data_IF_595149137962
#
_entry.id   IF_595149137962
#
_cell.length_a   1.000
_cell.length_b   1.000
_cell.length_c   1.000
_cell.angle_alpha   90.00
_cell.angle_beta   90.00
_cell.angle_gamma   90.00
#
_symmetry.space_group_name_H-M   'P 1'
#
loop_
_entity.id
_entity.type
_entity.pdbx_description
1 polymer ?
#
# COMPACT_ATOMS: atom_id res chain seq x y z
N UNK A 1 -32.21 63.86 39.43
CA UNK A 1 -30.79 63.82 39.22
C UNK A 1 -29.96 62.98 39.99
N UNK A 2 -29.84 63.51 41.75
CA UNK A 2 -29.60 63.24 42.57
C UNK A 2 -29.72 61.74 43.67
N UNK A 3 -30.85 61.26 42.64
CA UNK A 3 -31.35 60.05 43.31
C UNK A 3 -30.50 58.60 42.47
N UNK A 4 -30.28 58.83 41.75
CA UNK A 4 -29.78 58.33 40.54
C UNK A 4 -27.93 57.98 41.17
N UNK A 5 -27.37 58.80 41.81
CA UNK A 5 -26.02 58.61 41.65
C UNK A 5 -25.99 57.84 42.77
N UNK A 6 -26.48 57.91 44.17
CA UNK A 6 -26.83 57.15 45.42
C UNK A 6 -27.20 55.87 45.38
N UNK A 7 -27.89 55.07 43.80
CA UNK A 7 -28.25 53.99 44.13
C UNK A 7 -27.06 52.67 43.34
N UNK A 8 -25.71 53.41 42.78
CA UNK A 8 -25.22 53.46 41.71
C UNK A 8 -24.04 52.75 43.57
N UNK A 9 -23.73 53.63 44.25
CA UNK A 9 -22.43 53.32 45.12
C UNK A 9 -22.97 52.58 46.11
N UNK A 10 -24.83 52.10 46.26
CA UNK A 10 -24.95 51.24 47.89
C UNK A 10 -25.10 50.04 47.18
N UNK A 11 -25.24 49.87 45.37
CA UNK A 11 -25.24 48.64 44.80
C UNK A 11 -23.86 47.56 44.57
N UNK A 12 -22.84 48.80 44.61
CA UNK A 12 -21.15 47.96 44.66
C UNK A 12 -20.68 47.63 46.53
N UNK A 13 -21.53 48.26 47.33
CA UNK A 13 -21.13 47.86 48.16
C UNK A 13 -21.66 46.81 48.78
N UNK A 14 -22.85 45.95 47.92
CA UNK A 14 -23.54 44.69 48.23
C UNK A 14 -22.84 43.78 47.22
N UNK A 15 -22.06 43.77 46.42
CA UNK A 15 -21.43 42.68 45.23
C UNK A 15 -20.20 43.14 45.09
N UNK A 16 -19.49 41.56 45.99
CA UNK A 16 -17.98 41.72 45.80
C UNK A 16 -17.34 41.65 44.66
N UNK A 17 -16.76 42.79 44.12
CA UNK A 17 -16.44 43.03 43.02
C UNK A 17 -15.21 41.99 42.93
N UNK A 18 -14.20 41.80 43.94
CA UNK A 18 -13.05 41.19 44.18
C UNK A 18 -13.16 39.57 43.86
N UNK A 19 -14.46 38.76 44.51
CA UNK A 19 -14.44 37.65 44.20
C UNK A 19 -15.11 37.59 42.52
N UNK A 20 -15.77 38.19 41.43
CA UNK A 20 -16.26 38.45 40.58
C UNK A 20 -14.43 38.24 39.80
N UNK A 21 -13.83 39.51 39.73
CA UNK A 21 -12.37 39.51 39.48
C UNK A 21 -11.80 38.01 39.96
N UNK A 22 -11.52 37.82 41.26
CA UNK A 22 -10.31 36.30 41.06
C UNK A 22 -11.05 35.12 40.40
N UNK A 23 -12.91 34.82 39.99
CA UNK A 23 -13.65 33.70 39.43
C UNK A 23 -13.15 33.68 37.90
N UNK A 24 -13.53 35.30 37.37
CA UNK A 24 -12.66 35.15 36.06
C UNK A 24 -11.21 34.73 35.50
N UNK A 25 -10.47 35.39 36.57
CA UNK A 25 -9.10 35.23 36.41
C UNK A 25 -8.86 33.58 36.37
N UNK A 26 -9.38 33.09 37.43
CA UNK A 26 -9.35 32.05 37.54
C UNK A 26 -9.35 30.89 35.91
N UNK A 27 -10.29 31.71 35.36
CA UNK A 27 -11.14 30.84 34.31
C UNK A 27 -10.33 31.20 32.65
N UNK A 28 -9.65 32.72 32.77
CA UNK A 28 -8.71 33.05 31.90
C UNK A 28 -8.37 32.17 30.86
N UNK A 29 -7.21 31.10 32.16
CA UNK A 29 -5.90 30.70 31.08
C UNK A 29 -6.89 29.28 29.98
N UNK A 30 -8.26 29.01 30.60
CA UNK A 30 -8.83 27.97 29.72
C UNK A 30 -10.03 28.23 28.99
N UNK A 31 -9.88 29.65 28.31
CA UNK A 31 -10.95 30.31 27.85
C UNK A 31 -11.18 31.29 26.57
N UNK A 32 -11.64 30.62 25.77
CA UNK A 32 -11.66 31.80 24.74
C UNK A 32 -12.37 33.09 24.47
N UNK A 33 -11.91 34.21 23.80
CA UNK A 33 -12.53 35.65 23.41
C UNK A 33 -14.18 35.43 23.86
N UNK A 34 -14.29 34.43 23.09
CA UNK A 34 -15.90 34.61 23.07
C UNK A 34 -16.49 33.73 24.05
N UNK A 35 -15.75 33.03 25.25
CA UNK A 35 -16.38 32.30 26.28
C UNK A 35 -15.99 33.56 27.45
N UNK A 36 -14.94 34.08 27.35
CA UNK A 36 -14.69 35.36 28.31
C UNK A 36 -16.29 36.18 28.25
N UNK A 37 -16.43 36.38 27.05
CA UNK A 37 -17.83 37.80 26.62
C UNK A 37 -19.00 37.24 27.72
N UNK A 38 -19.14 35.46 27.18
CA UNK A 38 -20.16 34.88 27.71
C UNK A 38 -20.10 34.96 29.40
N UNK A 39 -19.33 34.78 29.93
CA UNK A 39 -19.28 34.11 31.59
C UNK A 39 -18.81 35.92 32.08
N UNK A 40 -18.62 36.67 31.43
CA UNK A 40 -18.79 38.47 32.14
C UNK A 40 -20.56 38.62 31.90
N UNK A 41 -20.80 38.45 30.76
CA UNK A 41 -22.13 38.63 30.27
C UNK A 41 -23.37 37.74 31.45
N UNK A 42 -23.08 36.59 31.48
CA UNK A 42 -23.85 35.71 32.51
C UNK A 42 -23.70 36.60 33.87
N UNK A 43 -22.40 36.97 34.72
CA UNK A 43 -21.97 37.81 35.59
C UNK A 43 -22.55 38.82 35.89
N UNK A 44 -22.84 39.58 34.34
CA UNK A 44 -23.27 40.94 34.46
C UNK A 44 -24.83 40.83 34.81
N UNK A 45 -25.41 39.74 34.27
CA UNK A 45 -27.09 39.14 34.33
C UNK A 45 -27.43 39.17 35.82
N UNK A 46 -26.38 38.38 35.92
CA UNK A 46 -26.76 37.54 37.85
C UNK A 46 -27.01 39.04 38.57
N UNK A 47 -26.18 40.35 38.40
CA UNK A 47 -26.31 41.40 39.47
C UNK A 47 -27.68 42.43 38.71
N UNK A 48 -28.15 42.33 37.92
CA UNK A 48 -28.86 43.16 37.38
C UNK A 48 -28.70 44.25 37.17
N UNK A 49 -29.30 45.19 37.85
CA UNK A 49 -29.10 46.87 37.59
C UNK A 49 -27.90 47.31 37.93
N UNK A 50 -27.37 47.82 36.56
CA UNK A 50 -25.52 48.10 37.04
C UNK A 50 -24.61 46.85 36.75
N UNK A 51 -24.90 45.45 36.58
CA UNK A 51 -23.85 44.29 36.66
C UNK A 51 -22.87 44.74 35.07
N UNK A 52 -23.61 45.39 34.15
CA UNK A 52 -23.05 45.58 33.24
C UNK A 52 -21.52 46.63 33.64
N UNK A 53 -21.96 47.72 34.05
CA UNK A 53 -20.82 48.84 34.63
C UNK A 53 -20.06 47.89 36.05
N UNK A 54 -20.52 47.16 36.54
CA UNK A 54 -19.44 46.44 37.56
C UNK A 54 -18.22 45.50 36.99
N UNK A 55 -19.01 44.27 36.80
CA UNK A 55 -18.33 43.46 36.00
C UNK A 55 -17.22 44.00 34.92
N UNK A 56 -17.81 45.22 33.57
CA UNK A 56 -16.42 45.54 32.92
C UNK A 56 -15.39 45.98 34.20
N UNK A 57 -15.68 46.60 35.28
CA UNK A 57 -14.46 47.33 36.03
C UNK A 57 -13.58 46.17 36.86
N UNK A 58 -14.51 44.72 37.30
CA UNK A 58 -14.18 44.14 37.92
C UNK A 58 -13.15 43.22 36.40
N UNK A 59 -13.76 42.74 35.73
CA UNK A 59 -13.30 41.83 34.65
C UNK A 59 -12.00 42.66 33.63
N UNK A 60 -11.85 43.88 33.27
CA UNK A 60 -12.06 44.41 31.96
C UNK A 60 -12.53 44.32 30.72
N UNK A 61 -13.24 43.44 30.69
CA UNK A 61 -13.92 43.36 29.87
C UNK A 61 -15.19 44.73 29.19
N UNK A 62 -14.94 45.19 27.59
CA UNK A 62 -15.55 46.53 27.74
C UNK A 62 -17.36 46.21 27.06
N UNK A 63 -17.61 47.16 28.25
CA UNK A 63 -19.27 47.45 28.07
C UNK A 63 -19.94 47.14 27.07
N UNK A 64 -19.35 47.32 25.91
CA UNK A 64 -20.46 46.80 24.26
C UNK A 64 -19.86 45.12 24.49
N UNK A 65 -18.84 44.62 24.85
CA UNK A 65 -18.63 43.62 24.71
C UNK A 65 -19.50 42.53 25.94
N UNK A 66 -19.25 43.16 26.65
CA UNK A 66 -20.81 42.46 27.85
C UNK A 66 -22.39 42.70 27.58
N UNK A 67 -22.77 43.61 27.05
CA UNK A 67 -23.84 43.98 26.20
C UNK A 67 -23.89 42.86 25.43
N UNK A 68 -23.11 42.73 23.70
CA UNK A 68 -22.75 41.37 22.79
C UNK A 68 -23.27 40.04 23.37
N UNK A 69 -22.58 39.41 24.16
CA UNK A 69 -22.30 38.31 25.10
C UNK A 69 -23.84 38.25 26.14
N UNK A 70 -24.93 39.12 26.70
CA UNK A 70 -26.45 39.33 27.28
C UNK A 70 -26.99 38.78 25.41
N UNK A 71 -27.25 39.65 24.31
CA UNK A 71 -27.43 39.29 23.45
C UNK A 71 -27.22 37.78 22.92
N UNK A 72 -26.24 37.47 22.86
CA UNK A 72 -25.57 36.34 22.54
C UNK A 72 -26.07 34.90 23.62
N UNK A 73 -26.48 35.35 24.68
CA UNK A 73 -26.86 33.84 25.61
C UNK A 73 -28.23 34.35 25.32
N UNK A 74 -29.17 34.97 25.11
CA UNK A 74 -30.38 34.79 24.66
C UNK A 74 -30.84 34.04 23.69
N UNK A 75 -29.96 33.87 22.65
CA UNK A 75 -30.21 34.13 21.35
C UNK A 75 -28.85 32.77 21.15
N UNK A 76 -28.59 31.62 21.58
CA UNK A 76 -27.47 31.10 21.35
C UNK A 76 -27.68 30.70 20.09
N UNK A 77 -26.54 30.67 19.36
CA UNK A 77 -26.31 30.28 17.74
C UNK A 77 -25.76 28.15 17.84
N UNK A 78 -26.78 28.08 17.35
CA UNK A 78 -26.68 26.70 17.24
C UNK A 78 -24.97 26.51 17.03
N UNK A 79 -24.79 25.03 17.56
CA UNK A 79 -23.17 24.47 17.94
C UNK A 79 -22.89 23.96 16.52
N UNK A 80 -22.19 24.92 16.01
CA UNK A 80 -21.40 24.31 14.48
C UNK A 80 -20.04 23.82 14.92
N UNK A 81 -20.12 22.84 15.06
CA UNK A 81 -18.59 21.94 15.04
C UNK A 81 -17.55 22.60 15.52
N UNK A 82 -17.25 22.98 16.53
CA UNK A 82 -15.98 23.29 16.98
C UNK A 82 -15.04 24.24 16.40
N UNK A 83 -16.01 25.63 15.47
CA UNK A 83 -15.97 26.46 14.94
C UNK A 83 -16.16 27.68 16.05
N UNK A 84 -15.21 28.50 16.10
CA UNK A 84 -14.89 29.57 17.28
C UNK A 84 -15.74 30.51 16.88
N UNK A 85 -15.61 31.08 15.46
CA UNK A 85 -16.42 32.28 14.82
C UNK A 85 -17.75 31.52 13.94
N UNK A 86 -18.66 32.53 13.97
CA UNK A 86 -19.67 32.34 12.82
C UNK A 86 -19.16 32.39 11.40
N UNK A 87 -20.52 31.24 11.27
CA UNK A 87 -20.02 30.87 9.46
C UNK A 87 -19.81 32.25 8.69
N UNK A 88 -18.96 32.20 7.89
CA UNK A 88 -18.81 33.78 7.09
C UNK A 88 -18.13 34.65 7.69
N UNK A 89 -17.81 34.71 9.17
CA UNK A 89 -16.88 35.28 9.78
C UNK A 89 -15.66 35.07 9.85
N UNK A 90 -14.79 35.80 8.82
CA UNK A 90 -13.15 35.76 8.51
C UNK A 90 -12.61 36.49 7.17
N UNK A 91 -11.57 35.86 7.22
CA UNK A 91 -11.07 36.56 5.54
C UNK A 91 -11.90 35.98 4.42
N UNK A 92 -12.50 36.36 3.56
CA UNK A 92 -12.54 35.51 2.43
C UNK A 92 -11.50 34.58 1.33
N UNK A 93 -12.10 33.65 1.61
CA UNK A 93 -10.92 32.27 1.00
C UNK A 93 -10.75 32.92 -0.28
N UNK A 94 -9.24 32.62 -1.14
CA UNK A 94 -8.74 32.96 -2.66
C UNK A 94 -9.68 32.45 -3.41
N UNK A 95 -10.41 31.74 -3.22
CA UNK A 95 -11.22 31.11 -4.53
C UNK A 95 -12.53 31.82 -4.31
N UNK A 96 -13.09 32.72 -3.78
CA UNK A 96 -14.20 33.61 -3.41
C UNK A 96 -13.56 34.73 -4.17
N UNK A 97 -12.36 35.02 -3.81
CA UNK A 97 -11.54 36.34 -4.21
C UNK A 97 -11.36 35.94 -5.67
N UNK A 98 -11.10 34.65 -6.36
CA UNK A 98 -10.60 35.02 -7.68
C UNK A 98 -11.58 33.56 -8.12
N UNK A 99 -12.61 34.08 -8.53
CA UNK A 99 -13.38 33.14 -9.76
C UNK A 99 -12.78 32.57 -10.82
N UNK A 100 -11.69 32.46 -11.43
CA UNK A 100 -10.73 31.93 -12.48
C UNK A 100 -10.08 31.37 -11.90
N UNK A 101 -9.24 31.01 -11.04
CA UNK A 101 -8.54 30.36 -10.18
C UNK A 101 -8.69 28.98 -10.32
N UNK A 102 -9.59 28.31 -10.01
CA UNK A 102 -10.44 27.02 -10.18
C UNK A 102 -9.75 26.05 -11.47
N UNK A 103 -10.75 26.97 -12.35
CA UNK A 103 -10.85 26.48 -13.56
C UNK A 103 -9.80 26.63 -14.44
N UNK A 104 -8.41 27.69 -14.20
CA UNK A 104 -7.23 27.98 -14.67
C UNK A 104 -6.47 26.75 -13.88
N UNK A 105 -6.80 26.17 -13.16
CA UNK A 105 -6.10 24.98 -12.36
C UNK A 105 -6.14 23.88 -13.14
N UNK A 106 -7.87 23.22 -13.47
CA UNK A 106 -8.41 22.44 -13.77
C UNK A 106 -7.62 22.25 -15.15
N UNK A 107 -7.87 23.19 -16.34
CA UNK A 107 -6.97 23.62 -17.60
C UNK A 107 -5.55 23.34 -16.99
N UNK A 108 -4.50 23.40 -16.41
CA UNK A 108 -3.21 22.97 -15.83
C UNK A 108 -2.89 21.43 -16.24
N UNK A 109 -3.92 20.83 -15.71
CA UNK A 109 -3.90 19.80 -15.32
C UNK A 109 -4.98 18.72 -15.95
N UNK A 110 -5.60 19.23 -17.05
CA UNK A 110 -6.32 18.04 -17.94
C UNK A 110 -5.03 17.47 -18.85
N UNK A 111 -6.07 16.13 -18.94
CA UNK A 111 -5.18 15.47 -19.54
C UNK A 111 -4.93 15.88 -21.25
N UNK A 112 -6.19 16.31 -21.59
CA UNK A 112 -5.76 17.05 -22.76
C UNK A 112 -5.36 18.47 -23.40
N UNK A 113 -5.21 19.20 -22.27
CA UNK A 113 -3.91 19.92 -22.26
C UNK A 113 -2.43 19.73 -22.05
N UNK A 114 -1.79 18.37 -21.62
CA UNK A 114 -0.82 17.98 -21.53
C UNK A 114 0.14 18.02 -23.07
N UNK A 115 -0.98 17.41 -24.28
CA UNK A 115 -0.30 17.77 -25.56
C UNK A 115 1.12 17.20 -25.64
N UNK A 116 1.35 17.60 -26.13
CA UNK A 116 3.04 16.95 -26.71
C UNK A 116 3.88 16.92 -25.57
N UNK A 117 4.50 15.53 -25.58
CA UNK A 117 5.88 15.37 -24.53
C UNK A 117 7.12 16.21 -24.76
N UNK A 118 6.81 16.64 -25.90
CA UNK A 118 8.06 17.96 -26.22
C UNK A 118 7.91 19.17 -26.19
N UNK A 119 6.70 19.53 -25.21
CA UNK A 119 6.56 20.69 -24.53
C UNK A 119 6.90 21.26 -23.47
N UNK A 120 8.06 21.71 -23.27
CA UNK A 120 8.50 22.15 -21.86
C UNK A 120 7.74 22.40 -20.91
N UNK A 121 6.81 23.26 -20.86
CA UNK A 121 5.96 23.89 -20.18
C UNK A 121 4.87 22.88 -19.62
N UNK A 122 4.37 21.46 -20.04
CA UNK A 122 3.23 20.67 -19.73
C UNK A 122 4.34 19.58 -18.82
N UNK A 123 5.56 18.92 -19.68
CA UNK A 123 6.18 18.28 -18.83
C UNK A 123 6.67 18.67 -17.28
N UNK A 124 6.32 19.89 -17.14
CA UNK A 124 6.93 20.57 -15.88
C UNK A 124 5.40 20.80 -14.72
N UNK A 125 4.62 20.43 -15.42
CA UNK A 125 3.66 20.58 -14.38
C UNK A 125 3.22 19.29 -13.53
N UNK A 126 3.92 18.73 -12.77
CA UNK A 126 3.46 17.72 -12.25
C UNK A 126 3.78 18.05 -10.86
N UNK A 127 4.53 19.39 -10.47
CA UNK A 127 4.71 19.78 -9.19
C UNK A 127 3.98 20.88 -8.22
N UNK A 128 3.14 20.86 -7.22
CA UNK A 128 2.09 22.22 -6.85
C UNK A 128 2.82 22.91 -7.18
N UNK A 129 4.33 22.87 -6.83
CA UNK A 129 4.97 24.36 -6.86
C UNK A 129 4.92 24.86 -8.27
N UNK A 130 5.22 24.16 -9.18
CA UNK A 130 5.01 24.53 -10.38
C UNK A 130 3.84 25.23 -11.48
N UNK A 131 2.76 24.58 -10.50
CA UNK A 131 0.81 24.35 -10.93
C UNK A 131 1.22 26.14 -10.13
N UNK A 132 1.62 26.10 -8.89
CA UNK A 132 1.68 27.91 -8.29
C UNK A 132 2.18 28.93 -9.65
N UNK A 133 3.45 28.49 -9.57
CA UNK A 133 4.69 29.40 -10.89
C UNK A 133 3.67 29.89 -11.96
N UNK A 134 2.93 28.86 -12.21
CA UNK A 134 2.04 29.28 -13.80
C UNK A 134 0.74 29.84 -13.10
N UNK A 135 0.23 29.21 -12.43
CA UNK A 135 -0.89 30.50 -11.85
C UNK A 135 -0.75 31.74 -11.70
N UNK A 136 0.53 32.02 -11.30
CA UNK A 136 1.10 33.07 -10.49
C UNK A 136 1.20 33.81 -11.98
N UNK A 137 1.80 33.17 -13.22
CA UNK A 137 1.77 34.08 -14.47
C UNK A 137 0.39 34.07 -15.13
N UNK A 138 -0.15 33.78 -14.60
CA UNK A 138 -1.65 34.03 -15.08
C UNK A 138 -2.17 34.95 -14.45
N UNK A 139 -1.33 35.58 -13.48
CA UNK A 139 -2.29 36.62 -12.81
C UNK A 139 -2.36 36.10 -11.21
N UNK A 140 -2.62 34.62 -10.98
CA UNK A 140 -3.05 34.54 -9.67
C UNK A 140 -2.48 34.71 -8.38
N UNK A 141 -3.09 35.00 -7.24
CA UNK A 141 -1.71 34.94 -5.75
C UNK A 141 -2.48 34.00 -5.33
N UNK A 142 -1.84 32.54 -5.04
CA UNK A 142 -1.85 31.49 -4.86
C UNK A 142 -0.20 30.54 -4.36
N UNK A 143 -0.43 30.37 -3.18
CA UNK A 143 0.76 29.28 -2.18
C UNK A 143 0.56 27.82 -2.99
N UNK A 144 1.15 27.31 -3.02
CA UNK A 144 1.68 26.07 -3.65
C UNK A 144 0.99 24.96 -2.40
N UNK A 145 0.86 25.89 -1.60
CA UNK A 145 -0.02 24.46 -0.23
C UNK A 145 -1.30 24.58 -0.49
N UNK A 146 -1.82 26.53 -0.85
CA UNK A 146 -3.51 26.46 -1.85
C UNK A 146 -3.38 25.75 -2.62
N UNK A 147 -2.72 25.29 -3.35
CA UNK A 147 -3.07 24.60 -4.90
C UNK A 147 -2.96 23.05 -4.51
N UNK A 148 -2.23 22.46 -3.55
CA UNK A 148 -2.41 21.18 -2.95
C UNK A 148 -3.94 21.07 -2.51
N UNK A 149 -4.41 21.90 -1.36
CA UNK A 149 -5.32 21.67 -1.33
C UNK A 149 -6.54 21.60 -2.17
N UNK A 150 -6.60 23.01 -3.05
CA UNK A 150 -7.72 22.99 -3.81
C UNK A 150 -7.12 21.61 -5.05
N UNK A 151 -6.80 20.85 -5.66
CA UNK A 151 -6.29 19.60 -5.82
C UNK A 151 -7.11 18.76 -5.37
N UNK A 152 -6.69 18.19 -3.81
CA UNK A 152 -7.28 17.59 -3.25
C UNK A 152 -9.20 17.57 -2.83
N UNK A 153 -9.61 18.42 -3.19
CA UNK A 153 -10.88 19.00 -2.49
C UNK A 153 -11.93 19.23 -4.23
N UNK A 154 -10.79 19.48 -5.44
CA UNK A 154 -11.36 18.61 -7.06
C UNK A 154 -11.03 16.54 -6.79
N UNK A 155 -10.32 15.92 -5.91
CA UNK A 155 -10.04 14.63 -6.04
C UNK A 155 -9.47 14.25 -6.80
N UNK A 156 -8.34 15.11 -6.95
CA UNK A 156 -6.64 14.67 -7.92
C UNK A 156 -5.80 14.00 -6.43
N UNK A 157 -5.20 13.28 -6.80
CA UNK A 157 -4.32 12.81 -5.68
C UNK A 157 -2.88 12.41 -6.71
N UNK A 158 -1.75 12.16 -5.99
CA UNK A 158 -0.79 11.05 -6.72
C UNK A 158 -1.20 10.04 -7.14
N UNK A 159 -1.52 9.49 -8.21
CA UNK A 159 -1.41 7.81 -8.13
C UNK A 159 -0.53 6.93 -9.26
N UNK A 160 -0.02 6.40 -8.80
CA UNK A 160 0.92 5.25 -9.02
C UNK A 160 0.32 4.58 -10.55
N UNK A 161 1.19 4.09 -11.32
CA UNK A 161 0.54 3.40 -12.58
C UNK A 161 -0.32 1.84 -11.92
N UNK A 162 -1.35 1.44 -12.09
CA UNK A 162 -2.21 0.54 -11.18
C UNK A 162 -1.97 -1.02 -12.96
N UNK A 163 -1.95 -1.80 -12.47
CA UNK A 163 -1.12 -2.94 -13.41
C UNK A 163 -2.91 -3.60 -13.01
N UNK A 164 -3.30 -3.34 -13.76
CA UNK A 164 -4.96 -3.56 -14.22
C UNK A 164 -5.45 -3.96 -15.07
N UNK A 165 -4.56 -3.57 -16.75
CA UNK A 165 -4.84 -4.15 -17.66
C UNK A 165 -4.33 -5.91 -17.83
N UNK A 166 -5.27 -6.62 -17.51
CA UNK A 166 -4.79 -8.06 -18.29
C UNK A 166 -4.82 -7.95 -19.89
N UNK A 167 -4.55 -9.11 -19.93
CA UNK A 167 -4.57 -9.56 -21.63
C UNK A 167 -5.81 -10.12 -22.02
N UNK A 168 -5.61 -10.81 -23.35
CA UNK A 168 -6.83 -11.12 -23.96
C UNK A 168 -7.79 -12.19 -22.62
N UNK A 169 -8.77 -11.67 -22.46
CA UNK A 169 -9.40 -12.78 -20.96
C UNK A 169 -10.28 -14.42 -21.86
N UNK A 170 -9.65 -15.13 -21.46
CA UNK A 170 -10.05 -16.63 -22.06
C UNK A 170 -11.36 -16.66 -21.56
N UNK A 171 -12.84 -16.91 -22.81
CA UNK A 171 -14.06 -16.99 -22.06
C UNK A 171 -14.52 -17.92 -20.65
N UNK A 172 -13.85 -19.30 -20.48
CA UNK A 172 -13.65 -20.38 -19.27
C UNK A 172 -12.60 -19.54 -17.92
N UNK A 173 -11.91 -18.79 -18.15
CA UNK A 173 -11.32 -17.90 -17.14
C UNK A 173 -11.66 -17.98 -15.43
N UNK A 174 -13.10 -17.69 -15.47
CA UNK A 174 -13.42 -18.12 -14.43
C UNK A 174 -14.01 -19.60 -13.56
N UNK A 175 -13.92 -20.12 -15.20
CA UNK A 175 -14.52 -22.13 -14.72
C UNK A 175 -12.99 -22.59 -14.16
N UNK A 176 -11.81 -21.74 -14.84
CA UNK A 176 -10.82 -22.46 -14.68
C UNK A 176 -10.27 -22.18 -12.87
N UNK A 177 -10.67 -20.87 -12.67
CA UNK A 177 -10.25 -20.53 -11.44
C UNK A 177 -11.41 -21.63 -10.72
N UNK A 178 -12.54 -22.02 -10.87
CA UNK A 178 -13.57 -22.80 -9.83
C UNK A 178 -12.52 -24.07 -9.97
N UNK A 179 -12.13 -24.67 -11.17
CA UNK A 179 -11.97 -25.80 -11.39
C UNK A 179 -10.67 -26.17 -10.28
N UNK A 180 -9.42 -25.42 -10.19
CA UNK A 180 -8.70 -25.54 -9.28
C UNK A 180 -8.94 -24.73 -8.38
N UNK A 181 -10.01 -24.11 -7.35
CA UNK A 181 -10.45 -24.01 -5.99
C UNK A 181 -10.53 -25.55 -5.91
N UNK A 182 -11.45 -26.04 -6.34
CA UNK A 182 -12.45 -27.55 -6.27
C UNK A 182 -11.13 -28.71 -6.09
N UNK A 183 -10.26 -28.47 -6.86
CA UNK A 183 -8.91 -29.29 -6.68
C UNK A 183 -8.28 -29.19 -6.03
N UNK A 184 -7.92 -28.44 -5.45
CA UNK A 184 -6.95 -27.76 -3.94
C UNK A 184 -7.61 -27.83 -2.49
N UNK A 185 -9.27 -27.44 -2.80
CA UNK A 185 -10.09 -27.92 -1.43
C UNK A 185 -9.88 -29.54 -1.59
N UNK A 186 -10.11 -29.92 -2.32
CA UNK A 186 -9.85 -31.83 -2.30
C UNK A 186 -8.62 -32.39 -1.93
N UNK A 187 -7.18 -31.52 -2.54
CA UNK A 187 -6.13 -32.22 -2.26
C UNK A 187 -5.86 -32.07 -0.58
N UNK A 188 -6.21 -30.99 0.40
CA UNK A 188 -5.84 -30.56 0.99
C UNK A 188 -6.22 -31.37 2.22
N UNK A 189 -8.05 -31.59 1.98
CA UNK A 189 -8.76 -32.41 2.81
C UNK A 189 -8.41 -33.86 2.64
N UNK A 190 -7.89 -34.27 1.89
CA UNK A 190 -7.31 -35.41 1.72
C UNK A 190 -5.57 -35.68 2.30
N UNK A 191 -5.33 -34.55 2.88
CA UNK A 191 -3.69 -34.34 3.41
C UNK A 191 -2.84 -34.75 2.50
N UNK A 192 -3.35 -34.26 1.27
CA UNK A 192 -1.98 -33.78 -0.22
C UNK A 192 -1.49 -32.80 -0.03
N UNK A 193 -0.47 -32.59 -0.51
CA UNK A 193 0.58 -31.31 -0.60
C UNK A 193 0.10 -30.71 -1.92
N UNK A 194 -0.23 -29.37 -1.96
CA UNK A 194 -0.73 -28.29 -2.82
C UNK A 194 0.16 -27.22 -2.92
N UNK A 195 0.72 -27.19 -4.03
CA UNK A 195 1.95 -26.22 -4.04
C UNK A 195 1.97 -25.10 -5.12
N UNK A 196 2.43 -24.22 -4.72
CA UNK A 196 1.98 -23.23 -5.60
C UNK A 196 3.51 -22.53 -6.11
N UNK A 197 3.81 -22.48 -7.62
CA UNK A 197 4.88 -22.08 -8.26
C UNK A 197 5.40 -20.90 -8.76
N UNK A 198 6.53 -20.11 -8.64
CA UNK A 198 6.41 -19.25 -9.94
C UNK A 198 7.87 -19.10 -9.67
N UNK A 199 8.43 -18.26 -10.93
CA UNK A 199 9.74 -17.35 -10.71
C UNK A 199 10.23 -15.97 -10.03
N UNK A 200 10.28 -15.71 -9.29
CA UNK A 200 10.23 -14.55 -8.72
C UNK A 200 11.13 -13.48 -9.76
N UNK A 201 10.82 -11.90 -9.99
CA UNK A 201 11.42 -11.59 -10.71
C UNK A 201 12.96 -11.11 -10.62
N UNK A 202 14.00 -11.40 -11.52
CA UNK A 202 15.41 -11.64 -11.48
C UNK A 202 15.77 -10.16 -10.88
N UNK A 203 16.83 -10.65 -10.11
CA UNK A 203 17.62 -9.07 -9.28
C UNK A 203 19.12 -8.84 -9.30
N UNK A 204 19.88 -8.29 -9.88
CA UNK A 204 20.61 -7.80 -9.81
C UNK A 204 21.25 -8.16 -8.51
N UNK A 205 23.05 -8.62 -8.52
CA UNK A 205 23.57 -8.64 -6.97
C UNK A 205 24.84 -7.61 -7.31
N UNK A 206 24.56 -7.33 -6.18
CA UNK A 206 25.87 -5.91 -5.75
C UNK A 206 24.75 -4.57 -5.30
N UNK A 207 25.82 -3.91 -5.10
CA UNK A 207 25.00 -2.38 -4.43
C UNK A 207 24.58 -1.38 -5.12
N UNK A 208 23.60 -2.32 -5.92
CA UNK A 208 22.96 -1.20 -6.22
C UNK A 208 21.30 -0.80 -5.45
N UNK A 209 20.78 0.17 -6.29
CA UNK A 209 19.59 0.85 -5.48
C UNK A 209 18.15 -0.45 -5.54
N UNK A 210 18.04 -0.65 -4.11
CA UNK A 210 16.41 -1.45 -4.24
C UNK A 210 15.64 -0.80 -3.49
N UNK A 211 14.59 -0.95 -4.28
CA UNK A 211 13.42 -0.33 -4.25
C UNK A 211 12.84 0.08 -2.40
N UNK A 212 12.22 0.93 -1.96
CA UNK A 212 12.06 1.27 -0.87
C UNK A 212 12.63 2.30 0.36
N UNK A 213 12.86 2.03 1.67
CA UNK A 213 13.56 2.78 2.75
C UNK A 213 13.71 2.28 3.54
N UNK A 214 14.77 2.28 4.30
CA UNK A 214 14.98 2.01 5.69
C UNK A 214 15.37 2.67 6.84
N UNK A 215 15.28 2.37 7.75
CA UNK A 215 15.42 3.98 9.15
C UNK A 215 17.27 3.37 8.83
N UNK A 216 17.74 4.87 9.11
CA UNK A 216 19.00 5.18 9.12
C UNK A 216 18.87 6.50 9.59
N UNK A 217 20.59 6.72 10.34
CA UNK A 217 20.99 8.26 10.76
C UNK A 217 20.56 8.98 9.69
N UNK A 218 19.84 10.43 9.78
CA UNK A 218 19.37 11.25 9.42
C UNK A 218 20.91 11.96 8.73
N UNK A 219 20.94 11.74 7.24
CA UNK A 219 21.90 12.01 6.69
C UNK A 219 23.21 11.58 6.54
N UNK A 220 22.59 10.00 6.85
CA UNK A 220 23.48 8.90 6.22
C UNK A 220 22.72 7.90 5.65
N UNK A 221 22.65 8.08 4.25
CA UNK A 221 21.91 6.87 3.61
C UNK A 221 23.13 5.83 2.73
N UNK A 222 22.61 4.61 2.81
CA UNK A 222 23.55 3.53 2.22
C UNK A 222 23.62 4.55 0.54
N UNK A 223 24.92 4.41 0.29
CA UNK A 223 25.51 4.47 -0.76
C UNK A 223 25.40 3.50 -1.80
N UNK A 224 25.00 3.33 -3.27
CA UNK A 224 24.91 2.34 -4.10
C UNK A 224 25.48 3.14 -5.08
N UNK A 225 25.09 2.28 -6.24
CA UNK A 225 25.94 2.95 -7.97
C UNK A 225 24.97 3.29 -8.41
N UNK A 226 25.23 4.52 -9.15
CA UNK A 226 24.75 5.31 -9.78
C UNK A 226 23.79 4.46 -11.53
N UNK A 227 24.69 3.33 -11.39
CA UNK A 227 24.11 3.09 -12.55
C UNK A 227 23.90 1.43 -12.37
N UNK A 228 22.57 1.22 -12.90
CA UNK A 228 22.58 -0.75 -12.80
C UNK A 228 23.07 -1.52 -13.87
N UNK A 229 24.53 -1.51 -13.81
CA UNK A 229 25.16 -2.61 -15.10
C UNK A 229 25.61 -3.48 -14.37
N UNK A 230 25.28 -4.78 -15.02
CA UNK A 230 25.69 -6.33 -14.12
C UNK A 230 27.42 -6.23 -13.77
N UNK A 231 27.66 -6.76 -12.77
CA UNK A 231 28.77 -7.25 -12.66
C UNK A 231 29.39 -8.25 -12.79
N UNK A 232 30.12 -8.65 -13.77
CA UNK A 232 30.09 -9.97 -14.01
C UNK A 232 30.33 -10.92 -13.02
N UNK A 233 30.91 -11.05 -12.06
CA UNK A 233 31.66 -11.79 -10.55
C UNK A 233 30.32 -12.09 -10.38
N UNK A 234 29.01 -11.01 -9.90
CA UNK A 234 28.16 -11.62 -9.26
C UNK A 234 26.82 -11.78 -10.38
N UNK A 235 26.78 -11.21 -11.09
CA UNK A 235 25.57 -11.24 -12.22
C UNK A 235 24.04 -11.38 -11.62
N UNK A 236 23.20 -12.32 -11.97
CA UNK A 236 21.87 -11.70 -11.60
C UNK A 236 21.72 -12.81 -10.77
N UNK A 237 20.93 -13.17 -9.65
CA UNK A 237 19.89 -14.11 -9.74
C UNK A 237 18.47 -14.35 -10.09
N UNK A 238 18.14 -15.70 -10.01
CA UNK A 238 16.78 -15.57 -10.56
C UNK A 238 16.25 -17.03 -9.19
N UNK A 239 15.62 -16.08 -8.47
CA UNK A 239 14.61 -16.89 -7.10
C UNK A 239 13.29 -17.74 -7.44
N UNK A 240 13.08 -19.45 -7.38
CA UNK A 240 12.30 -19.57 -7.78
C UNK A 240 11.77 -20.41 -7.04
N UNK A 241 9.80 -20.26 -6.73
CA UNK A 241 9.51 -19.99 -5.46
C UNK A 241 8.86 -21.74 -5.27
N UNK A 242 8.40 -21.86 -4.39
CA UNK A 242 7.60 -23.16 -4.18
C UNK A 242 6.97 -22.88 -2.57
N UNK A 243 5.16 -22.81 -2.76
CA UNK A 243 4.84 -21.87 -1.69
C UNK A 243 3.79 -23.65 -1.33
N UNK A 244 3.92 -23.89 0.01
CA UNK A 244 3.35 -24.90 0.58
C UNK A 244 1.26 -24.40 0.66
N UNK A 245 0.78 -24.39 0.10
CA UNK A 245 -0.48 -23.70 0.57
C UNK A 245 -1.23 -24.40 1.80
N UNK A 246 -0.57 -25.52 2.04
CA UNK A 246 -1.74 -26.32 3.41
C UNK A 246 -0.80 -26.24 4.35
N UNK A 247 0.72 -25.35 4.53
CA UNK A 247 1.59 -25.57 5.77
C UNK A 247 1.72 -24.41 6.19
N UNK A 248 1.69 -23.28 4.86
CA UNK A 248 2.15 -21.50 5.08
C UNK A 248 4.01 -21.19 4.99
N UNK A 249 4.34 -22.44 3.86
CA UNK A 249 5.77 -22.42 4.41
C UNK A 249 6.28 -22.49 2.87
N UNK A 250 7.43 -21.83 2.35
CA UNK A 250 8.05 -21.04 1.53
C UNK A 250 9.27 -21.90 1.40
N UNK A 251 9.58 -22.31 0.19
CA UNK A 251 11.01 -22.77 -0.28
C UNK A 251 11.17 -21.66 -1.61
N UNK A 252 12.70 -21.27 -1.70
CA UNK A 252 13.36 -20.47 -2.76
C UNK A 252 14.22 -20.82 -3.29
N UNK A 253 14.96 -21.62 -4.39
CA UNK A 253 16.07 -22.03 -5.03
C UNK A 253 16.24 -20.73 -5.62
N UNK A 254 17.37 -19.83 -5.15
CA UNK A 254 17.97 -18.78 -5.50
C UNK A 254 19.04 -19.04 -6.86
N UNK A 255 18.63 -19.44 -7.72
CA UNK A 255 19.63 -20.00 -9.12
C UNK A 255 20.69 -18.61 -9.36
N UNK A 256 21.60 -18.73 -9.90
CA UNK A 256 22.59 -18.31 -10.62
C UNK A 256 22.82 -18.23 -12.16
N UNK A 257 22.12 -18.89 -12.46
CA UNK A 257 22.09 -19.39 -14.27
C UNK A 257 20.76 -19.32 -14.67
N UNK A 258 20.39 -19.94 -15.56
CA UNK A 258 18.99 -19.41 -16.67
C UNK A 258 17.42 -20.02 -15.76
N UNK A 259 16.99 -19.44 -15.68
CA UNK A 259 15.64 -19.90 -15.55
C UNK A 259 14.80 -20.89 -16.73
N UNK A 260 14.92 -21.99 -16.31
CA UNK A 260 14.76 -23.08 -17.39
C UNK A 260 13.56 -23.85 -16.72
N UNK A 261 13.17 -25.12 -17.47
CA UNK A 261 12.23 -26.36 -16.91
C UNK A 261 12.91 -27.01 -16.07
N UNK A 262 13.83 -27.44 -15.87
CA UNK A 262 14.78 -28.19 -15.11
C UNK A 262 15.00 -27.54 -14.13
N UNK A 263 15.09 -26.42 -14.37
CA UNK A 263 15.88 -25.45 -12.74
C UNK A 263 14.28 -25.08 -12.23
N UNK A 264 13.03 -24.86 -12.46
CA UNK A 264 12.08 -25.17 -11.72
C UNK A 264 11.63 -26.06 -11.42
N UNK A 265 11.92 -27.49 -12.00
CA UNK A 265 11.60 -28.57 -11.71
C UNK A 265 12.83 -28.99 -10.45
N UNK A 266 13.90 -28.81 -10.50
CA UNK A 266 14.61 -29.03 -9.65
C UNK A 266 14.18 -28.15 -8.28
N UNK A 267 14.26 -27.20 -8.24
CA UNK A 267 13.68 -26.17 -6.91
C UNK A 267 12.45 -27.13 -6.01
N UNK A 268 11.17 -27.60 -7.52
CA UNK A 268 10.30 -28.25 -6.39
C UNK A 268 10.76 -30.06 -5.73
N UNK A 269 11.83 -30.26 -6.48
CA UNK A 269 12.31 -31.56 -6.15
C UNK A 269 13.40 -31.32 -4.93
N UNK A 270 14.10 -30.35 -4.72
CA UNK A 270 14.77 -29.90 -3.40
C UNK A 270 13.77 -29.36 -2.50
N UNK A 271 12.35 -28.78 -2.65
CA UNK A 271 11.55 -28.57 -1.88
C UNK A 271 11.09 -30.06 -1.08
N UNK A 272 10.47 -30.96 -2.25
CA UNK A 272 9.81 -32.54 -1.69
C UNK A 272 11.29 -32.60 -0.56
N UNK A 273 12.64 -32.88 -1.02
CA UNK A 273 13.21 -33.46 -0.22
C UNK A 273 13.12 -33.06 1.21
N UNK A 274 13.28 -31.53 1.35
CA UNK A 274 14.17 -30.52 2.35
C UNK A 274 12.71 -30.38 3.52
N UNK A 275 11.86 -30.22 2.70
CA UNK A 275 10.34 -29.71 3.23
C UNK A 275 9.00 -30.74 3.18
N UNK A 276 8.85 -31.02 2.38
CA UNK A 276 7.54 -31.74 1.76
C UNK A 276 7.69 -33.01 2.22
N UNK A 277 8.34 -33.98 2.03
CA UNK A 277 8.24 -35.25 2.73
C UNK A 277 8.53 -35.36 4.21
N UNK A 278 8.92 -34.85 4.53
CA UNK A 278 9.22 -34.85 5.96
C UNK A 278 8.01 -35.04 6.86
N UNK A 279 7.02 -33.91 6.11
CA UNK A 279 5.38 -33.65 6.44
C UNK A 279 4.50 -34.27 5.83
N UNK A 280 4.84 -34.46 5.16
CA UNK A 280 3.59 -35.35 3.95
C UNK A 280 4.47 -36.99 3.61
N UNK A 281 4.31 -37.60 5.03
CA UNK A 281 5.01 -38.73 5.06
C UNK A 281 4.30 -39.98 4.41
N UNK A 282 3.01 -40.09 3.97
CA UNK A 282 2.07 -40.37 3.45
C UNK A 282 1.47 -40.02 2.23
N UNK A 283 2.18 -38.79 1.45
CA UNK A 283 1.44 -38.35 0.15
C UNK A 283 1.64 -39.66 -1.05
N UNK A 284 0.90 -39.77 -1.75
CA UNK A 284 1.10 -40.43 -2.94
C UNK A 284 0.36 -39.18 -4.29
N UNK A 285 0.47 -38.57 -3.97
CA UNK A 285 0.02 -37.00 -4.91
C UNK A 285 0.10 -35.65 -4.54
N UNK A 286 -0.07 -34.79 -5.27
CA UNK A 286 1.18 -33.56 -4.93
C UNK A 286 0.23 -32.84 -5.95
N UNK A 287 -0.18 -31.65 -5.72
CA UNK A 287 -1.09 -30.31 -6.62
C UNK A 287 -0.04 -30.00 -7.10
N UNK A 288 0.48 -29.00 -8.35
CA UNK A 288 1.07 -27.85 -8.52
C UNK A 288 0.12 -26.92 -9.06
N UNK A 289 0.00 -25.80 -8.37
CA UNK A 289 -0.88 -24.61 -9.70
C UNK A 289 0.66 -23.67 -9.94
N UNK A 290 0.50 -23.81 -10.94
CA UNK A 290 1.32 -22.78 -12.09
C UNK A 290 1.14 -21.66 -12.84
N UNK A 291 1.70 -20.60 -13.66
CA UNK A 291 1.25 -20.26 -14.45
C UNK A 291 1.44 -20.82 -15.74
N UNK A 292 0.47 -20.43 -16.89
CA UNK A 292 0.55 -20.59 -17.88
C UNK A 292 1.87 -20.46 -18.97
N UNK A 293 2.58 -19.11 -18.34
CA UNK A 293 3.62 -19.15 -19.37
C UNK A 293 5.22 -19.16 -18.45
N UNK A 294 6.14 -18.85 -19.15
CA UNK A 294 7.67 -19.16 -18.62
C UNK A 294 8.22 -20.34 -18.12
N UNK A 295 9.04 -20.44 -17.39
CA UNK A 295 9.80 -22.29 -17.44
C UNK A 295 8.59 -23.12 -17.24
N UNK A 296 7.66 -22.94 -16.47
CA UNK A 296 6.49 -24.45 -15.68
C UNK A 296 5.62 -23.47 -17.08
N UNK A 297 5.38 -23.12 -17.51
CA UNK A 297 4.24 -23.02 -18.78
C UNK A 297 3.77 -24.17 -19.26
N UNK A 298 1.95 -24.33 -19.26
CA UNK A 298 1.69 -25.32 -20.14
C UNK A 298 1.94 -25.88 -21.64
N UNK A 299 2.49 -25.31 -21.98
CA UNK A 299 3.57 -25.56 -23.50
C UNK A 299 4.23 -26.17 -23.66
N UNK A 300 5.24 -26.24 -22.58
CA UNK A 300 6.85 -26.36 -22.11
C UNK A 300 6.82 -28.16 -22.49
N UNK A 301 7.09 -28.51 -23.25
CA UNK A 301 7.81 -30.23 -23.40
C UNK A 301 8.37 -30.27 -22.38
N UNK A 302 9.65 -29.54 -22.00
CA UNK A 302 10.83 -29.90 -20.98
C UNK A 302 10.37 -29.73 -19.60
N UNK A 303 9.24 -29.08 -18.89
CA UNK A 303 8.73 -29.14 -18.17
C UNK A 303 7.94 -30.57 -17.95
N UNK A 304 7.15 -31.16 -18.73
CA UNK A 304 6.67 -32.15 -18.24
C UNK A 304 7.05 -33.50 -18.57
N UNK A 305 8.42 -33.23 -19.13
CA UNK A 305 9.25 -34.57 -19.13
C UNK A 305 10.59 -34.28 -18.14
N UNK A 306 10.39 -32.86 -17.27
CA UNK A 306 11.18 -33.05 -16.42
C UNK A 306 10.18 -33.66 -14.61
N UNK A 307 9.01 -33.18 -15.09
CA UNK A 307 7.74 -33.38 -14.00
C UNK A 307 7.75 -35.47 -14.38
N UNK A 308 7.81 -35.93 -15.33
CA UNK A 308 7.56 -37.14 -15.45
C UNK A 308 9.25 -37.77 -14.94
N UNK A 309 9.97 -37.30 -14.49
CA UNK A 309 11.39 -37.40 -13.84
C UNK A 309 11.04 -37.42 -12.27
N UNK A 310 10.60 -36.60 -11.75
CA UNK A 310 10.20 -36.37 -10.35
C UNK A 310 9.36 -37.18 -10.33
N UNK A 311 8.17 -37.36 -10.91
CA UNK A 311 7.35 -38.61 -10.22
C UNK A 311 7.96 -39.84 -10.48
N UNK A 312 8.35 -40.51 -11.40
CA UNK A 312 9.13 -41.78 -11.28
C UNK A 312 10.47 -41.30 -10.23
N UNK A 313 10.76 -40.64 -9.43
CA UNK A 313 11.68 -40.65 -8.51
C UNK A 313 10.87 -40.74 -7.23
N UNK A 314 9.80 -39.96 -7.38
CA UNK A 314 9.43 -39.79 -6.02
C UNK A 314 8.11 -40.39 -5.60
N UNK A 315 7.80 -41.28 -6.79
CA UNK A 315 6.56 -42.49 -6.90
C UNK A 315 5.08 -41.41 -6.34
N UNK A 316 5.00 -40.00 -6.88
CA UNK A 316 3.99 -39.32 -6.35
C UNK A 316 3.35 -38.80 -7.82
N UNK A 317 1.80 -39.43 -7.90
CA UNK A 317 1.17 -38.58 -8.55
C UNK A 317 1.03 -37.29 -9.22
N UNK A 318 2.02 -36.40 -9.83
CA UNK A 318 1.61 -34.66 -10.04
C UNK A 318 0.66 -34.45 -10.18
N UNK A 319 -0.27 -34.20 -9.83
CA UNK A 319 -1.48 -33.12 -10.74
C UNK A 319 -0.84 -31.69 -11.15
N UNK A 320 -1.35 -30.89 -12.40
CA UNK A 320 -0.68 -29.74 -12.23
C UNK A 320 -2.42 -29.11 -12.71
N UNK A 321 -1.99 -28.00 -12.60
CA UNK A 321 -3.40 -26.89 -12.92
C UNK A 321 -2.48 -25.50 -13.20
N UNK A 322 -2.67 -25.29 -14.51
CA UNK A 322 -1.95 -24.14 -14.59
C UNK A 322 -3.41 -22.50 -14.50
N UNK A 323 -2.92 -21.59 -14.31
CA UNK A 323 -3.43 -20.39 -14.24
C UNK A 323 -3.85 -20.02 -15.76
N UNK A 324 -5.19 -19.30 -15.84
CA UNK A 324 -5.56 -19.11 -17.04
C UNK A 324 -4.71 -17.93 -17.62
N UNK A 325 -4.27 -17.59 -18.70
CA UNK A 325 -3.45 -16.57 -19.96
C UNK A 325 -3.58 -15.62 -19.19
N UNK A 326 -2.54 -14.48 -18.94
CA UNK A 326 -2.66 -13.21 -18.40
C UNK A 326 -2.91 -13.28 -16.69
N UNK A 327 -3.25 -13.92 -15.48
CA UNK A 327 -3.61 -13.94 -15.41
C UNK A 327 -2.52 -14.33 -13.78
N UNK A 328 -1.23 -14.12 -14.25
CA UNK A 328 -0.78 -14.46 -13.28
C UNK A 328 -0.62 -13.63 -12.00
N UNK A 329 -0.93 -12.93 -12.39
CA UNK A 329 -1.07 -11.83 -10.83
C UNK A 329 -2.04 -12.58 -9.62
N UNK A 330 -2.83 -13.70 -10.17
CA UNK A 330 -3.73 -14.33 -9.08
C UNK A 330 -2.67 -15.47 -8.41
N UNK A 331 -1.68 -15.71 -9.17
CA UNK A 331 -0.95 -17.13 -8.82
C UNK A 331 -0.45 -16.66 -6.89
N UNK A 332 -0.85 -17.73 -5.95
CA UNK A 332 -0.81 -17.59 -4.73
C UNK A 332 0.61 -17.28 -4.22
N UNK A 333 1.31 -17.86 -4.94
CA UNK A 333 2.86 -17.19 -3.96
C UNK A 333 3.38 -16.43 -4.59
N UNK A 334 2.50 -15.53 -5.07
CA UNK A 334 2.95 -13.75 -5.84
C UNK A 334 2.23 -13.20 -4.19
N UNK A 335 0.99 -13.46 -3.71
CA UNK A 335 0.69 -12.43 -2.56
C UNK A 335 1.00 -13.30 -1.21
N UNK A 336 1.67 -14.56 -1.09
CA UNK A 336 1.57 -15.15 0.38
C UNK A 336 2.95 -15.66 0.76
N UNK A 337 4.14 -15.43 -0.91
CA UNK A 337 5.46 -15.36 -0.27
C UNK A 337 6.30 -14.34 -0.86
N UNK A 338 6.15 -14.03 -2.39
CA UNK A 338 7.26 -13.10 -2.90
C UNK A 338 7.21 -11.62 -2.55
N UNK A 339 5.39 -11.03 -2.21
CA UNK A 339 5.08 -9.61 -1.51
C UNK A 339 6.09 -9.69 -0.45
N UNK A 340 6.03 -10.66 0.42
CA UNK A 340 6.50 -10.37 1.49
C UNK A 340 8.40 -10.68 1.29
N UNK A 341 8.69 -11.80 0.96
CA UNK A 341 10.13 -11.49 -0.03
C UNK A 341 10.69 -9.87 -0.16
N UNK A 342 9.85 -9.51 -0.89
CA UNK A 342 9.78 -8.19 -1.38
C UNK A 342 9.71 -6.84 -0.21
N UNK A 343 9.12 -7.45 0.75
CA UNK A 343 8.92 -6.36 1.56
C UNK A 343 9.88 -6.50 2.41
N UNK A 344 10.46 -7.79 2.90
CA UNK A 344 11.98 -8.11 3.79
C UNK A 344 12.55 -7.52 3.29
N UNK A 345 13.14 -7.23 1.84
CA UNK A 345 14.21 -6.58 1.24
C UNK A 345 14.26 -5.37 1.27
N UNK A 346 12.97 -4.15 0.71
CA UNK A 346 13.42 -3.54 0.54
C UNK A 346 13.94 -2.05 1.28
N UNK A 347 14.66 -1.36 0.09
CA UNK A 347 15.60 -0.52 0.54
C UNK A 347 16.78 -1.09 0.86
N UNK A 348 17.34 -2.70 1.22
CA UNK A 348 18.14 -3.20 1.26
C UNK A 348 19.23 -3.29 0.16
N UNK A 349 20.40 -2.84 -0.41
CA UNK A 349 21.03 -3.27 -1.21
C UNK A 349 21.46 -4.95 -1.57
N UNK A 350 21.36 -5.51 -2.62
CA UNK A 350 21.30 -7.07 -2.71
C UNK A 350 23.04 -7.39 -2.92
N UNK A 351 23.82 -6.86 -2.06
CA UNK A 351 25.35 -6.80 -1.98
C UNK A 351 25.85 -8.49 -2.29
N UNK A 352 25.32 -9.39 -2.10
CA UNK A 352 26.19 -11.16 -2.58
C UNK A 352 24.91 -11.61 -2.14
N UNK A 353 25.03 -12.67 -3.00
CA UNK A 353 24.03 -14.14 -2.96
C UNK A 353 24.10 -14.55 -1.45
N UNK A 354 25.08 -14.61 -0.52
CA UNK A 354 24.30 -14.79 1.19
C UNK A 354 23.71 -13.86 1.69
N UNK A 355 23.85 -12.49 1.39
CA UNK A 355 22.90 -11.34 1.74
C UNK A 355 21.35 -11.86 1.23
N UNK A 356 21.15 -12.44 -0.08
CA UNK A 356 19.72 -12.35 -0.73
C UNK A 356 18.89 -13.81 -0.01
N UNK A 357 19.87 -14.80 -0.16
CA UNK A 357 19.83 -15.96 0.66
C UNK A 357 19.08 -15.60 1.89
N UNK A 358 19.60 -15.06 2.93
CA UNK A 358 19.60 -14.67 4.27
C UNK A 358 18.24 -14.02 4.87
N UNK A 359 18.32 -12.44 3.76
CA UNK A 359 17.12 -11.94 3.67
C UNK A 359 15.33 -13.04 3.44
N UNK A 360 16.27 -13.77 2.17
CA UNK A 360 14.66 -14.44 1.36
C UNK A 360 14.31 -15.50 2.96
N UNK A 361 15.12 -16.37 4.06
CA UNK A 361 14.72 -16.71 4.55
C UNK A 361 14.35 -16.23 5.85
N UNK A 362 14.71 -15.09 6.18
CA UNK A 362 14.66 -14.30 7.45
C UNK A 362 12.75 -13.78 7.38
N UNK A 363 12.08 -13.85 5.74
CA UNK A 363 10.70 -13.29 5.55
C UNK A 363 10.09 -14.19 6.58
N UNK A 364 9.16 -13.53 7.35
CA UNK A 364 8.24 -14.07 8.11
C UNK A 364 6.92 -13.30 7.73
N UNK A 365 5.72 -13.50 8.52
CA UNK A 365 4.19 -13.02 8.49
C UNK A 365 3.97 -13.28 10.10
N UNK A 366 2.91 -12.18 10.72
CA UNK A 366 2.02 -12.23 11.51
C UNK A 366 1.19 -13.86 11.76
N UNK A 367 0.95 -14.29 10.50
CA UNK A 367 0.18 -15.55 10.13
C UNK A 367 1.19 -16.70 10.28
N UNK A 368 2.37 -16.86 10.67
CA UNK A 368 3.47 -17.32 11.13
C UNK A 368 3.98 -17.97 9.69
N UNK A 369 4.49 -17.78 8.20
CA UNK A 369 5.06 -17.83 7.34
C UNK A 369 6.49 -18.25 7.72
N UNK A 370 7.00 -19.13 7.38
CA UNK A 370 8.19 -19.96 7.32
C UNK A 370 8.78 -19.97 6.06
N UNK A 371 9.99 -18.84 5.45
CA UNK A 371 10.46 -19.45 4.51
C UNK A 371 11.96 -20.12 4.65
N UNK A 372 12.33 -20.69 3.85
CA UNK A 372 13.95 -21.50 3.75
C UNK A 372 14.66 -21.35 1.91
N UNK A 373 15.50 -20.89 1.90
CA UNK A 373 16.30 -20.52 0.82
C UNK A 373 17.45 -21.15 1.07
N UNK A 374 17.97 -21.67 -0.46
CA UNK A 374 19.55 -22.10 -0.69
C UNK A 374 19.89 -21.63 -1.86
N UNK A 375 20.91 -21.45 -2.18
CA UNK A 375 21.70 -20.54 -3.11
C UNK A 375 21.88 -22.24 -3.95
N UNK A 376 21.58 -22.00 -5.69
CA UNK A 376 21.48 -23.70 -6.27
C UNK A 376 22.57 -22.28 -7.35
N UNK A 377 23.68 -23.24 -7.10
CA UNK A 377 24.83 -23.21 -8.36
C UNK A 377 25.18 -24.02 -9.41
N UNK A 378 24.37 -25.14 -9.27
CA UNK A 378 24.23 -25.68 -10.89
C UNK A 378 24.01 -24.92 -12.18
N UNK A 379 24.16 -26.00 -12.97
CA UNK A 379 23.90 -25.14 -14.58
C UNK A 379 23.02 -25.61 -14.78
N UNK A 380 21.82 -24.86 -15.89
CA UNK A 380 20.29 -25.04 -16.42
C UNK A 380 20.31 -24.10 -17.26
N UNK A 381 21.62 -25.05 -18.66
CA UNK A 381 21.49 -24.64 -20.27
C UNK A 381 20.23 -24.26 -20.60
N UNK A 382 19.94 -23.67 -21.41
CA UNK A 382 18.49 -23.03 -22.21
C UNK A 382 18.55 -23.89 -23.20
N UNK A 383 17.49 -24.09 -23.97
CA UNK A 383 17.32 -24.84 -25.44
C UNK A 383 17.36 -25.60 -25.20
N UNK A 384 17.32 -26.57 -24.63
CA UNK A 384 17.19 -28.23 -24.23
C UNK A 384 15.61 -28.86 -25.06
N UNK A 385 16.38 -29.66 -26.07
CA UNK A 385 15.14 -29.73 -27.01
C UNK A 385 14.37 -31.21 -26.93
N UNK A 386 13.27 -31.24 -26.88
CA UNK A 386 12.57 -32.44 -26.48
C UNK A 386 12.32 -33.07 -27.75
N UNK A 387 12.18 -34.49 -28.08
CA UNK A 387 11.84 -34.90 -28.82
C UNK A 387 9.88 -35.45 -28.99
N UNK A 388 9.68 -36.15 -29.87
CA UNK A 388 8.49 -36.31 -29.94
C UNK A 388 8.53 -37.86 -29.16
N UNK A 389 9.43 -38.92 -29.66
CA UNK A 389 9.56 -39.83 -28.95
C UNK A 389 9.56 -39.60 -27.12
N UNK A 390 10.27 -38.94 -26.50
CA UNK A 390 10.24 -38.47 -25.28
C UNK A 390 9.06 -38.11 -24.47
N UNK A 391 8.31 -37.21 -25.46
CA UNK A 391 6.79 -37.01 -25.23
C UNK A 391 5.83 -38.56 -24.93
N UNK A 392 5.88 -39.02 -25.66
CA UNK A 392 5.40 -40.53 -26.27
C UNK A 392 5.63 -40.83 -24.83
N UNK A 393 6.65 -41.25 -24.13
CA UNK A 393 7.31 -41.75 -22.94
C UNK A 393 6.35 -41.08 -21.76
N UNK A 394 6.38 -40.06 -21.69
CA UNK A 394 5.47 -39.53 -20.65
C UNK A 394 4.15 -40.17 -20.03
N UNK A 395 3.87 -40.28 -19.22
CA UNK A 395 2.34 -40.87 -18.51
C UNK A 395 1.92 -39.96 -17.84
N UNK A 396 1.15 -39.02 -18.87
CA UNK A 396 0.83 -38.00 -18.46
C UNK A 396 -0.97 -38.65 -19.33
N UNK A 397 -1.57 -37.98 -17.93
CA UNK A 397 -3.38 -38.00 -18.50
C UNK A 397 -4.32 -36.77 -18.17
N UNK A 398 -4.62 -36.00 -19.32
CA UNK A 398 -5.20 -34.63 -19.38
C UNK A 398 -6.46 -35.18 -18.36
N UNK A 399 -6.56 -34.25 -17.98
CA UNK A 399 -8.15 -34.09 -17.68
C UNK A 399 -9.57 -33.44 -18.32
N UNK A 400 -10.39 -33.71 -18.08
CA UNK A 400 -11.62 -33.85 -18.77
C UNK A 400 -11.88 -31.95 -19.49
N UNK A 401 -11.67 -31.21 -17.88
CA UNK A 401 -11.88 -29.97 -17.89
C UNK A 401 -10.34 -29.25 -18.46
N UNK A 402 -10.14 -28.58 -19.84
CA UNK A 402 -8.87 -27.74 -20.26
C UNK A 402 -7.33 -29.00 -19.95
N UNK A 403 -7.64 -29.82 -20.57
CA UNK A 403 -6.55 -30.81 -20.70
C UNK A 403 -4.83 -30.40 -20.53
N UNK A 404 -5.27 -29.44 -21.54
CA UNK A 404 -4.05 -28.59 -21.93
C UNK A 404 -3.61 -27.88 -20.62
N UNK A 405 -4.06 -27.52 -19.58
CA UNK A 405 -4.01 -26.70 -18.19
C UNK A 405 -3.99 -27.86 -17.30
N UNK A 406 -4.79 -28.64 -17.39
CA UNK A 406 -4.94 -29.72 -15.93
C UNK A 406 -4.65 -30.98 -16.80
N UNK A 407 -3.58 -31.49 -16.22
CA UNK A 407 -3.77 -32.92 -16.21
C UNK A 407 -2.73 -33.70 -15.35
N UNK A 408 -2.17 -35.20 -14.73
CA UNK A 408 -1.67 -35.59 -13.88
C UNK A 408 -0.89 -36.51 -14.76
N UNK A 409 0.64 -36.13 -14.31
CA UNK A 409 1.54 -37.18 -14.37
C UNK A 409 1.74 -37.97 -13.54
N UNK A 410 1.92 -39.60 -14.09
CA UNK A 410 1.95 -40.92 -13.10
C UNK A 410 3.41 -41.38 -12.98
N UNK A 411 4.12 -41.60 -12.15
CA UNK A 411 5.16 -42.65 -12.09
C UNK A 411 5.28 -43.60 -13.39
N UNK A 412 5.77 -43.90 -14.52
CA UNK A 412 6.34 -44.86 -15.08
C UNK A 412 6.75 -46.32 -14.10
N UNK A 413 5.56 -47.19 -14.15
CA UNK A 413 6.10 -48.76 -13.97
C UNK A 413 7.28 -49.58 -14.69
#
# INVERSE_FOLDING_TARGET
MYQYFFRIDTLELMVDIDAIKRRFESLLPTVDERMRRLIAAAESLAIDYGGISIVSRATGVSRRAIARGIVELGNPPVPSGGAIRKPGGGRKSTVEQDATLVRDLELLIEPLSRGDPQSPLRWTCKSVRKLAQELARRGHRVSHRLVAELLHELGYSLQANAKTLEGSSHPDRNAQFEHIHRKVRRFLRQGQPVISVDTKKKELVGDFKNGGRELRLKGDPEQVRVHDFVIPELGRVTPYGVYDVGKNRGWVSVGIDHDTATFAVESIRRWWRSMGKPVYRQAQRLLITADSGGSNGSRVRLWKLELQKLANETALHISVCHLPPGTSKWNKIEHRLFSFISQNWRGKPLVSHEVIVNLISATTTQTGLKVRAELDTNSYPPGAKVSNKQIEEINIRPDSFHGEWNYTIRPNT
#
